data_IF_760914655764
#
_entry.id   IF_760914655764
#
_cell.length_a   1.000
_cell.length_b   1.000
_cell.length_c   1.000
_cell.angle_alpha   90.00
_cell.angle_beta   90.00
_cell.angle_gamma   90.00
#
_symmetry.space_group_name_H-M   'P 1'
#
loop_
_entity.id
_entity.type
_entity.pdbx_description
1 polymer ?
#
# COMPACT_ATOMS: atom_id res chain seq x y z
N UNK A 1 -21.66 23.24 3.01
CA UNK A 1 -20.56 23.43 4.06
C UNK A 1 -21.02 23.50 5.28
N UNK A 2 -20.94 22.12 6.41
CA UNK A 2 -21.75 22.70 8.26
C UNK A 2 -20.88 22.77 8.72
N UNK A 3 -20.76 23.36 10.08
CA UNK A 3 -19.95 24.03 10.71
C UNK A 3 -19.85 22.52 11.93
N UNK A 4 -19.12 21.03 11.81
CA UNK A 4 -19.19 20.69 12.51
C UNK A 4 -18.90 20.65 13.82
N UNK A 5 -19.57 20.41 15.29
CA UNK A 5 -19.25 20.11 16.48
C UNK A 5 -18.42 19.14 16.80
N UNK A 6 -17.50 19.25 17.98
CA UNK A 6 -16.04 18.88 18.26
C UNK A 6 -16.66 17.15 18.34
N UNK A 7 -17.60 17.24 19.12
CA UNK A 7 -18.38 15.84 19.51
C UNK A 7 -18.60 14.80 18.46
N UNK A 8 -18.76 15.23 17.26
CA UNK A 8 -18.99 14.47 16.33
C UNK A 8 -18.18 14.00 15.12
N UNK A 9 -16.71 14.98 15.29
CA UNK A 9 -15.69 14.74 14.33
C UNK A 9 -15.44 13.34 14.43
N UNK A 10 -15.43 12.76 15.25
CA UNK A 10 -14.99 11.16 15.40
C UNK A 10 -15.80 10.15 14.34
N UNK A 11 -17.28 10.94 15.07
CA UNK A 11 -18.07 9.92 14.25
C UNK A 11 -17.89 10.03 13.13
N UNK A 12 -17.88 10.86 12.14
CA UNK A 12 -17.89 11.84 11.04
C UNK A 12 -16.80 11.00 9.70
N UNK A 13 -14.99 10.84 10.86
CA UNK A 13 -14.36 10.70 10.52
C UNK A 13 -14.36 8.87 10.57
N UNK A 14 -14.77 8.20 11.00
CA UNK A 14 -15.36 6.45 11.36
C UNK A 14 -16.24 6.34 9.94
N UNK A 15 -17.12 7.30 9.81
CA UNK A 15 -17.90 7.27 8.46
C UNK A 15 -17.21 7.19 7.30
N UNK A 16 -16.07 8.11 6.82
CA UNK A 16 -15.94 8.75 6.06
C UNK A 16 -14.34 7.63 5.59
N UNK A 17 -13.83 7.01 6.57
CA UNK A 17 -13.02 5.39 6.52
C UNK A 17 -13.15 4.52 6.45
N UNK A 18 -13.95 4.09 8.07
CA UNK A 18 -13.98 3.15 8.35
C UNK A 18 -14.94 2.17 8.33
N UNK A 19 -15.92 2.91 7.75
CA UNK A 19 -17.38 2.39 7.35
C UNK A 19 -17.51 1.51 6.45
N UNK A 20 -17.93 0.14 6.23
CA UNK A 20 -17.71 -0.34 5.15
C UNK A 20 -18.52 0.09 3.51
N UNK A 21 -18.65 1.20 3.57
CA UNK A 21 -19.32 1.47 2.42
C UNK A 21 -17.75 2.47 2.32
N UNK A 22 -17.27 3.07 3.57
CA UNK A 22 -15.95 4.15 3.23
C UNK A 22 -14.72 3.47 2.74
N UNK A 23 -14.61 1.81 3.05
CA UNK A 23 -13.84 1.37 2.57
C UNK A 23 -12.17 1.32 2.99
N UNK A 24 -12.02 2.14 3.54
CA UNK A 24 -10.56 2.42 4.43
C UNK A 24 -9.70 2.70 2.93
N UNK A 25 -10.20 3.84 2.46
CA UNK A 25 -9.58 4.85 1.33
C UNK A 25 -8.70 5.41 1.63
N UNK A 26 -7.52 5.95 0.73
CA UNK A 26 -6.31 7.25 0.98
C UNK A 26 -6.88 8.25 1.70
N UNK A 27 -5.64 8.96 2.45
CA UNK A 27 -6.21 10.08 3.11
C UNK A 27 -6.57 11.33 2.21
N UNK A 28 -5.71 11.56 0.62
CA UNK A 28 -6.81 11.61 0.17
C UNK A 28 -7.66 11.64 -0.60
N UNK A 29 -8.28 10.47 -0.54
CA UNK A 29 -10.15 10.61 -0.68
C UNK A 29 -11.28 10.65 0.55
N UNK A 30 -10.34 11.00 1.87
CA UNK A 30 -11.09 10.89 2.88
C UNK A 30 -11.18 12.41 3.14
N UNK A 31 -10.07 13.07 2.77
CA UNK A 31 -9.96 14.58 2.74
C UNK A 31 -11.10 14.87 1.63
N UNK A 32 -11.21 14.28 0.26
CA UNK A 32 -12.39 14.79 -0.35
C UNK A 32 -13.78 14.66 0.11
N UNK A 33 -13.57 13.42 0.28
CA UNK A 33 -15.08 12.91 1.12
C UNK A 33 -15.65 14.69 2.38
N UNK A 34 -14.73 14.42 3.80
CA UNK A 34 -15.07 15.43 4.34
C UNK A 34 -14.82 16.71 4.24
N UNK A 35 -14.35 17.45 2.86
CA UNK A 35 -14.43 18.12 1.97
C UNK A 35 -16.29 18.66 1.90
N UNK A 36 -16.70 18.12 1.34
CA UNK A 36 -17.73 17.95 0.38
C UNK A 36 -19.01 17.69 1.37
N UNK A 37 -19.05 17.52 2.56
CA UNK A 37 -19.99 17.31 3.52
C UNK A 37 -19.96 18.56 4.92
N UNK A 38 -18.71 18.55 5.26
CA UNK A 38 -17.99 19.38 6.86
C UNK A 38 -16.99 19.84 6.68
N UNK A 39 -16.64 20.81 7.57
CA UNK A 39 -15.73 21.13 7.97
C UNK A 39 -15.55 21.98 9.35
N UNK A 40 -14.31 22.06 9.92
CA UNK A 40 -13.86 22.76 11.40
C UNK A 40 -12.57 22.94 11.23
N UNK A 41 -12.40 23.89 12.22
CA UNK A 41 -10.27 24.08 12.88
C UNK A 41 -9.99 22.89 12.65
N UNK A 42 -8.72 23.15 11.63
CA UNK A 42 -7.52 21.83 11.79
C UNK A 42 -8.28 20.55 11.24
N UNK A 43 -9.65 20.46 10.43
CA UNK A 43 -10.22 19.41 9.59
C UNK A 43 -8.95 18.46 8.78
N UNK A 44 -8.04 18.97 8.15
CA UNK A 44 -7.11 18.17 7.15
C UNK A 44 -6.32 17.54 8.25
N UNK A 45 -5.63 17.91 8.96
CA UNK A 45 -4.99 17.36 10.37
C UNK A 45 -5.65 16.41 11.08
N UNK A 46 -6.42 16.40 11.73
CA UNK A 46 -7.47 15.07 12.09
C UNK A 46 -7.66 13.87 11.20
N UNK A 47 -8.20 14.69 10.15
CA UNK A 47 -7.98 13.41 8.77
C UNK A 47 -6.83 12.84 8.71
N UNK A 48 -5.99 13.43 8.20
CA UNK A 48 -4.62 12.90 8.08
C UNK A 48 -3.97 11.61 9.54
N UNK A 49 -4.53 12.36 10.57
CA UNK A 49 -4.18 11.53 11.90
C UNK A 49 -4.66 10.27 12.09
N UNK A 50 -6.20 10.39 11.62
CA UNK A 50 -7.20 8.80 11.95
C UNK A 50 -6.89 8.33 10.52
N UNK A 51 -6.44 8.98 9.88
CA UNK A 51 -6.07 7.76 8.89
C UNK A 51 -4.78 6.75 9.00
N UNK A 52 -4.16 8.08 9.40
CA UNK A 52 -2.21 7.42 9.93
C UNK A 52 -2.32 6.17 11.24
N UNK A 53 -3.18 6.73 12.07
CA UNK A 53 -3.35 6.04 13.10
C UNK A 53 -4.46 4.56 12.96
N UNK A 54 -5.10 4.13 11.81
CA UNK A 54 -6.05 3.46 11.13
C UNK A 54 -5.42 2.04 11.50
N UNK A 55 -5.69 0.99 12.48
CA UNK A 55 -4.90 0.01 12.52
C UNK A 55 -4.99 -1.22 11.83
N UNK A 56 -6.22 -1.20 10.61
CA UNK A 56 -6.72 -1.63 9.69
C UNK A 56 -5.78 -1.30 8.60
N UNK A 57 -5.54 -0.07 8.33
CA UNK A 57 -4.62 0.50 7.12
C UNK A 57 -3.18 0.04 7.47
N UNK A 58 -2.69 0.13 8.48
CA UNK A 58 -1.07 0.11 8.71
C UNK A 58 -0.82 -1.32 8.46
N UNK A 59 -1.64 -2.36 9.30
CA UNK A 59 -1.38 -3.85 9.27
C UNK A 59 -1.43 -4.55 7.28
N UNK A 60 -2.45 -3.60 6.54
CA UNK A 60 -2.71 -4.09 5.27
C UNK A 60 -2.07 -3.33 3.95
N UNK A 61 -1.49 -2.11 4.76
CA UNK A 61 -0.59 -1.30 3.90
C UNK A 61 0.99 -1.32 4.26
N UNK A 62 1.48 -2.27 3.04
CA UNK A 62 2.93 -2.48 3.86
C UNK A 62 3.50 -0.71 3.46
N UNK A 63 4.04 -0.31 4.31
CA UNK A 63 4.55 0.55 4.27
C UNK A 63 5.98 0.30 2.88
N UNK A 64 5.59 1.77 2.12
CA UNK A 64 7.04 1.87 1.06
C UNK A 64 8.33 1.26 1.92
N UNK A 65 9.22 -0.19 1.80
CA UNK A 65 9.75 -0.16 2.34
C UNK A 65 10.96 0.75 2.23
N UNK A 66 12.13 0.12 2.95
CA UNK A 66 13.45 0.93 2.50
C UNK A 66 13.77 0.83 0.77
N UNK A 67 13.86 2.16 -0.10
CA UNK A 67 14.30 2.10 -1.11
C UNK A 67 14.67 1.26 -1.29
N UNK A 68 14.19 0.24 -2.53
CA UNK A 68 15.26 -0.74 -3.14
C UNK A 68 16.44 -0.14 -3.08
N UNK A 69 17.43 -1.48 -2.22
CA UNK A 69 18.87 -0.98 -2.75
C UNK A 69 18.93 -0.89 -4.44
N UNK A 70 20.50 0.07 -4.59
CA UNK A 70 21.01 -0.04 -6.01
C UNK A 70 21.15 -1.31 -6.48
N UNK A 71 20.99 -1.96 -7.72
CA UNK A 71 21.46 -2.77 -8.00
C UNK A 71 22.77 -3.44 -8.03
N UNK A 72 23.32 -4.69 -7.47
CA UNK A 72 24.55 -4.88 -7.09
C UNK A 72 25.06 -5.45 -8.23
N UNK A 73 25.89 -5.19 -9.18
CA UNK A 73 26.55 -5.78 -10.50
C UNK A 73 27.34 -7.36 -9.48
N UNK A 74 27.05 -8.27 -10.49
CA UNK A 74 27.39 -9.48 -10.17
C UNK A 74 29.20 -9.85 -10.71
N UNK A 75 30.07 -10.04 -10.07
CA UNK A 75 31.58 -9.94 -10.39
C UNK A 75 31.59 -10.91 -11.59
N UNK A 76 32.06 -10.16 -12.73
CA UNK A 76 32.62 -10.61 -13.84
C UNK A 76 33.47 -12.04 -13.97
N UNK A 77 33.30 -12.91 -14.60
CA UNK A 77 34.26 -14.13 -14.58
C UNK A 77 36.02 -13.49 -15.73
N UNK A 78 36.59 -13.89 -14.88
CA UNK A 78 38.32 -13.22 -15.69
C UNK A 78 38.08 -14.30 -16.75
N UNK A 79 38.07 -15.77 -16.58
CA UNK A 79 38.13 -17.47 -17.43
C UNK A 79 37.01 -18.00 -17.56
N UNK A 80 37.01 -18.70 -18.66
CA UNK A 80 35.99 -19.96 -19.02
C UNK A 80 35.72 -20.53 -18.09
N UNK A 81 34.77 -21.09 -17.34
CA UNK A 81 33.92 -21.75 -16.57
C UNK A 81 34.04 -22.01 -14.79
N UNK A 82 34.74 -20.50 -14.17
CA UNK A 82 34.66 -19.53 -13.32
C UNK A 82 33.42 -19.11 -12.49
N UNK A 83 32.48 -19.30 -13.19
CA UNK A 83 30.65 -18.91 -12.46
C UNK A 83 30.21 -19.60 -13.22
N UNK A 84 29.45 -20.68 -12.24
CA UNK A 84 27.88 -21.41 -13.14
C UNK A 84 26.76 -20.82 -12.02
N UNK A 85 25.82 -20.45 -12.65
CA UNK A 85 24.63 -20.05 -11.81
C UNK A 85 23.04 -21.04 -12.44
N UNK A 86 23.00 -21.74 -11.70
CA UNK A 86 22.05 -22.88 -12.14
C UNK A 86 20.74 -22.50 -11.43
N UNK A 87 19.33 -22.59 -12.15
CA UNK A 87 18.52 -22.11 -11.43
C UNK A 87 17.20 -23.51 -12.24
N UNK A 88 16.46 -23.97 -10.92
CA UNK A 88 15.37 -24.73 -11.48
C UNK A 88 13.82 -24.12 -12.04
N UNK A 89 13.67 -24.48 -13.50
CA UNK A 89 12.62 -24.36 -14.13
C UNK A 89 11.63 -25.38 -13.17
N UNK A 90 10.22 -24.42 -13.07
CA UNK A 90 9.50 -25.83 -12.55
C UNK A 90 8.19 -25.30 -13.04
N UNK A 91 7.35 -26.58 -12.73
CA UNK A 91 5.83 -25.77 -13.78
C UNK A 91 5.71 -26.94 -15.02
N UNK A 92 6.69 -26.78 -15.52
CA UNK A 92 6.42 -27.74 -16.90
C UNK A 92 5.36 -28.59 -17.17
N UNK A 93 5.11 -28.44 -18.70
CA UNK A 93 3.72 -29.23 -19.18
C UNK A 93 4.14 -30.72 -19.05
N UNK A 94 3.43 -31.82 -18.23
CA UNK A 94 3.98 -32.78 -18.52
C UNK A 94 4.57 -34.11 -19.87
N UNK A 95 3.50 -32.95 -20.96
CA UNK A 95 4.08 -33.82 -22.49
C UNK A 95 3.51 -32.84 -23.46
N UNK A 96 4.07 -33.06 -24.60
CA UNK A 96 3.65 -32.16 -25.80
C UNK A 96 5.12 -31.44 -26.55
N UNK A 97 4.94 -31.03 -27.76
CA UNK A 97 5.80 -30.71 -28.21
C UNK A 97 7.17 -29.40 -27.53
N UNK A 98 6.44 -28.85 -26.12
CA UNK A 98 7.21 -28.24 -25.37
C UNK A 98 7.49 -28.45 -23.89
N UNK A 99 7.64 -29.92 -23.85
CA UNK A 99 7.64 -30.88 -22.58
C UNK A 99 9.44 -30.96 -22.60
N UNK A 100 10.42 -30.59 -22.06
CA UNK A 100 11.49 -30.78 -21.39
C UNK A 100 12.33 -31.92 -21.06
N UNK A 101 11.41 -33.06 -21.15
CA UNK A 101 11.87 -34.10 -20.62
C UNK A 101 11.99 -35.40 -21.80
#
# INVERSE_FOLDING_TARGET
MALTDRTMINTLLHEFHDSVGAGHLSKDRTLERVKTFSWWPNWKKDVAEYCQTCDRCQKSNRAPGNKFGMMIQIQEPESPWEIVHIDWVTALPPEGDRSYN
#
